data_IF_205516300227
#
_entry.id   IF_205516300227
#
_cell.length_a   1.000
_cell.length_b   1.000
_cell.length_c   1.000
_cell.angle_alpha   90.00
_cell.angle_beta   90.00
_cell.angle_gamma   90.00
#
_symmetry.space_group_name_H-M   'P 1'
#
loop_
_entity.id
_entity.type
_entity.pdbx_description
1 polymer ?
#
# COMPACT_ATOMS: atom_id res chain seq x y z
N UNK A 1 -9.11 -19.49 7.19
CA UNK A 1 -7.44 -19.02 7.51
C UNK A 1 -8.17 -18.11 8.87
N UNK A 2 -7.74 -18.50 9.71
CA UNK A 2 -7.36 -18.07 11.24
C UNK A 2 -6.69 -17.07 11.13
N UNK A 3 -7.37 -15.99 11.59
CA UNK A 3 -6.60 -14.38 11.42
C UNK A 3 -5.06 -13.84 12.41
N UNK A 4 -4.66 -14.60 13.12
CA UNK A 4 -3.20 -14.71 13.47
C UNK A 4 -2.28 -15.36 12.30
N UNK A 5 -3.04 -16.17 11.29
CA UNK A 5 -2.31 -16.40 10.20
C UNK A 5 -2.07 -15.37 9.23
N UNK A 6 -2.78 -14.73 8.86
CA UNK A 6 -2.42 -13.10 8.00
C UNK A 6 -1.85 -12.34 8.33
N UNK A 7 -1.37 -12.05 9.56
CA UNK A 7 -0.60 -11.80 10.18
C UNK A 7 1.14 -12.03 10.14
N UNK A 8 1.26 -13.16 10.34
CA UNK A 8 2.42 -14.09 10.00
C UNK A 8 2.65 -14.10 9.04
N UNK A 9 1.73 -14.60 7.97
CA UNK A 9 2.21 -14.24 6.93
C UNK A 9 2.84 -12.96 5.86
N UNK A 10 1.74 -11.87 6.45
CA UNK A 10 2.18 -10.62 6.26
C UNK A 10 3.93 -10.27 6.49
N UNK A 11 4.24 -10.93 7.88
CA UNK A 11 5.45 -11.08 7.87
C UNK A 11 6.63 -11.26 7.12
N UNK A 12 6.17 -12.80 7.03
CA UNK A 12 6.31 -13.89 6.06
C UNK A 12 6.91 -12.99 4.45
N UNK A 13 5.99 -12.19 4.18
CA UNK A 13 5.78 -11.29 3.06
C UNK A 13 7.05 -9.98 3.07
N UNK A 14 6.79 -9.82 4.10
CA UNK A 14 8.24 -8.84 4.13
C UNK A 14 9.09 -9.22 4.00
N UNK A 15 9.52 -10.01 4.91
CA UNK A 15 10.94 -10.81 4.62
C UNK A 15 11.19 -11.51 3.43
N UNK A 16 10.32 -12.45 3.12
CA UNK A 16 10.59 -12.70 1.13
C UNK A 16 10.45 -12.08 0.36
N UNK A 17 10.58 -10.84 0.47
CA UNK A 17 9.96 -9.80 -0.72
C UNK A 17 11.75 -9.34 -0.38
N UNK A 18 12.27 -8.43 0.50
CA UNK A 18 13.60 -7.96 0.98
C UNK A 18 14.52 -8.55 1.02
N UNK A 19 14.51 -10.07 1.33
CA UNK A 19 16.16 -10.82 1.75
C UNK A 19 16.41 -10.62 0.29
N UNK A 20 15.90 -11.44 -0.63
CA UNK A 20 16.22 -11.75 -2.22
C UNK A 20 16.41 -10.18 -2.36
N UNK A 21 16.10 -9.09 -2.47
CA UNK A 21 16.05 -7.98 -3.05
C UNK A 21 17.37 -7.47 -2.72
N UNK A 22 18.08 -7.53 -1.57
CA UNK A 22 19.09 -7.30 -0.77
C UNK A 22 20.30 -8.07 -1.21
N UNK A 23 20.02 -9.51 -1.57
CA UNK A 23 21.07 -10.36 -1.89
C UNK A 23 21.28 -9.67 -3.22
N UNK A 24 20.89 -9.44 -3.81
CA UNK A 24 20.56 -8.94 -5.42
C UNK A 24 21.06 -7.66 -5.33
N UNK A 25 21.17 -6.63 -4.39
CA UNK A 25 21.58 -5.41 -4.78
C UNK A 25 21.97 -5.21 -2.61
N UNK A 26 23.51 -5.44 -2.79
CA UNK A 26 24.03 -5.70 -1.47
C UNK A 26 24.36 -4.21 -1.13
N UNK A 27 24.18 -3.07 -1.91
CA UNK A 27 24.50 -1.99 -1.36
C UNK A 27 22.85 -1.26 -0.76
N UNK A 28 21.69 -1.40 -0.86
CA UNK A 28 20.46 -1.58 -0.21
C UNK A 28 20.01 -2.08 1.26
N UNK A 29 21.24 -2.49 1.53
CA UNK A 29 21.12 -3.38 3.00
C UNK A 29 20.01 -2.53 3.92
N UNK A 30 19.95 -1.06 4.27
CA UNK A 30 19.44 -0.21 4.94
C UNK A 30 18.17 -0.69 4.85
N UNK A 31 17.61 -0.99 3.22
CA UNK A 31 15.96 -1.25 3.58
C UNK A 31 15.48 -2.22 4.76
N UNK A 32 16.58 -3.05 5.15
CA UNK A 32 16.03 -4.26 5.70
C UNK A 32 15.69 -3.46 7.65
N UNK A 33 15.81 -1.87 7.56
CA UNK A 33 15.48 -0.87 8.55
C UNK A 33 14.14 -0.96 8.82
N UNK A 34 14.00 -0.84 7.63
CA UNK A 34 12.41 -0.35 7.16
C UNK A 34 11.33 -1.57 7.09
N UNK A 35 12.10 -2.72 6.80
CA UNK A 35 11.60 -4.07 6.95
C UNK A 35 11.11 -4.47 8.08
N UNK A 36 12.44 -3.95 9.37
CA UNK A 36 12.05 -4.67 10.68
C UNK A 36 11.06 -3.73 11.28
N UNK A 37 10.85 -1.94 10.74
CA UNK A 37 9.91 -1.32 11.30
C UNK A 37 8.66 -1.13 11.18
N UNK A 38 8.11 -2.32 9.67
CA UNK A 38 7.29 -2.89 9.24
C UNK A 38 6.45 -3.56 9.79
N UNK A 39 7.34 -4.98 10.00
CA UNK A 39 7.33 -6.10 11.10
C UNK A 39 6.58 -5.48 12.45
N UNK A 40 7.70 -4.41 12.83
CA UNK A 40 7.04 -3.65 14.33
C UNK A 40 5.47 -3.33 14.10
N UNK A 41 5.38 -2.75 13.19
CA UNK A 41 3.90 -1.96 12.85
C UNK A 41 3.06 -3.30 12.73
N UNK A 42 2.97 -4.28 12.10
CA UNK A 42 2.47 -5.13 11.68
C UNK A 42 2.44 -6.28 13.01
N UNK A 43 3.58 -6.43 13.45
CA UNK A 43 3.66 -6.84 14.87
C UNK A 43 2.52 -6.51 16.05
N UNK A 44 3.25 -5.27 16.44
CA UNK A 44 1.82 -4.87 17.54
C UNK A 44 0.31 -4.69 16.38
N UNK A 45 0.35 -4.86 15.36
CA UNK A 45 -0.97 -5.20 14.99
C UNK A 45 -1.14 -6.73 14.50
N UNK A 46 -0.65 -7.29 15.26
CA UNK A 46 -0.92 -9.03 15.56
C UNK A 46 -2.16 -9.02 16.37
N UNK A 47 -1.95 -8.29 17.27
CA UNK A 47 -3.43 -8.16 18.43
C UNK A 47 -4.28 -7.95 17.39
N UNK A 48 -4.43 -6.43 16.04
CA UNK A 48 -5.52 -6.07 15.42
C UNK A 48 -5.77 -7.12 14.39
N UNK A 49 -5.85 -8.22 14.26
CA UNK A 49 -6.52 -9.10 13.39
C UNK A 49 -6.60 -8.50 11.43
N UNK A 50 -5.67 -9.01 10.93
CA UNK A 50 -5.16 -8.60 9.50
C UNK A 50 -6.47 -9.73 8.80
N UNK A 51 -7.50 -8.57 7.86
CA UNK A 51 -8.10 -9.15 7.34
C UNK A 51 -6.93 -9.82 5.56
N UNK A 52 -7.67 -10.62 4.68
CA UNK A 52 -6.88 -10.97 3.73
C UNK A 52 -6.78 -9.53 2.59
N UNK A 53 -7.78 -8.20 2.27
CA UNK A 53 -7.64 -7.56 1.69
C UNK A 53 -6.11 -6.66 2.47
N UNK A 54 -5.78 -6.28 3.59
CA UNK A 54 -4.70 -5.88 4.10
C UNK A 54 -3.46 -6.91 3.83
N UNK A 55 -3.54 -7.88 3.95
CA UNK A 55 -2.34 -9.04 3.76
C UNK A 55 -2.09 -8.46 2.10
N UNK A 56 -3.01 -8.70 0.98
CA UNK A 56 -2.47 -8.58 -0.30
C UNK A 56 -1.79 -7.38 -0.59
N UNK A 57 -2.57 -6.16 0.09
CA UNK A 57 -2.14 -4.65 -0.12
C UNK A 57 -0.86 -4.26 0.29
N UNK A 58 -0.59 -5.40 1.67
CA UNK A 58 1.00 -5.18 2.40
C UNK A 58 1.67 -5.90 1.59
N UNK A 59 1.60 -6.62 0.75
CA UNK A 59 2.27 -7.92 -0.11
C UNK A 59 2.53 -7.05 -1.32
N UNK A 60 1.59 -6.37 -1.84
CA UNK A 60 2.09 -5.42 -2.77
C UNK A 60 3.08 -4.66 -3.01
N UNK A 61 2.51 -3.54 -2.16
CA UNK A 61 3.62 -2.97 -1.34
C UNK A 61 5.25 -3.51 -1.50
N UNK A 62 5.49 -4.69 -0.54
CA UNK A 62 7.12 -4.54 -0.36
C UNK A 62 7.16 -5.72 -1.55
N UNK A 63 6.56 -6.16 -1.88
CA UNK A 63 7.08 -7.17 -3.35
C UNK A 63 7.45 -5.93 -4.50
N UNK A 64 6.56 -4.98 -4.84
CA UNK A 64 7.10 -3.72 -5.39
C UNK A 64 8.47 -3.00 -5.08
N UNK A 65 8.26 -2.95 -3.69
CA UNK A 65 9.53 -1.74 -3.19
C UNK A 65 10.79 -3.08 -3.57
N UNK A 66 10.81 -4.69 -3.24
CA UNK A 66 11.78 -5.05 -3.00
C UNK A 66 12.09 -5.15 -4.66
N UNK A 67 11.17 -5.45 -6.01
CA UNK A 67 11.47 -5.26 -6.87
C UNK A 67 12.37 -3.91 -7.74
N UNK A 68 11.82 -3.07 -7.08
CA UNK A 68 12.61 -1.66 -7.34
C UNK A 68 14.01 -1.43 -6.39
N UNK A 69 14.13 -1.79 -5.42
CA UNK A 69 15.36 -2.20 -4.61
C UNK A 69 16.39 -2.89 -5.11
N UNK A 70 16.06 -4.34 -5.79
CA UNK A 70 17.14 -4.99 -6.37
C UNK A 70 17.44 -4.43 -8.05
N UNK A 71 16.39 -3.74 -8.55
CA UNK A 71 16.90 -2.95 -9.91
C UNK A 71 18.12 -1.94 -9.72
N UNK A 72 17.91 -0.76 -8.02
CA UNK A 72 18.33 0.55 -8.29
C UNK A 72 18.47 0.48 -6.67
N UNK A 73 19.85 1.08 -6.00
CA UNK A 73 20.55 0.97 -5.09
C UNK A 73 20.01 2.68 -4.26
N UNK A 74 19.47 3.06 -5.27
CA UNK A 74 18.71 4.76 -4.56
C UNK A 74 16.97 5.04 -4.20
N UNK A 75 16.44 3.59 -4.42
CA UNK A 75 15.34 3.54 -4.17
C UNK A 75 15.07 3.79 -2.26
N UNK A 76 15.87 4.58 -1.70
CA UNK A 76 15.70 4.98 -0.37
C UNK A 76 14.20 5.21 -0.06
N UNK A 77 13.66 6.03 -1.17
CA UNK A 77 12.66 6.76 -0.77
C UNK A 77 11.33 5.56 -0.81
N UNK A 78 11.28 4.45 -1.46
CA UNK A 78 10.38 3.47 -1.14
C UNK A 78 9.98 2.72 -0.27
N UNK A 79 11.53 2.80 0.10
CA UNK A 79 11.33 1.99 1.55
C UNK A 79 10.71 2.52 2.55
N UNK A 80 10.83 4.32 2.90
CA UNK A 80 10.53 4.69 4.00
C UNK A 80 8.99 4.89 3.87
N UNK A 81 8.37 5.04 2.29
CA UNK A 81 6.95 5.25 1.83
C UNK A 81 6.52 3.55 2.54
N UNK A 82 7.02 2.65 1.94
CA UNK A 82 6.23 1.15 2.30
C UNK A 82 6.39 0.48 3.71
N UNK A 83 7.62 1.28 4.59
CA UNK A 83 6.85 0.68 5.77
C UNK A 83 5.61 2.19 6.26
N UNK A 84 5.80 3.68 5.45
CA UNK A 84 4.64 4.43 5.92
C UNK A 84 3.15 3.87 5.47
N UNK A 85 2.95 3.50 4.23
CA UNK A 85 1.94 2.61 4.05
C UNK A 85 1.61 1.21 4.30
N UNK A 86 2.74 0.45 4.93
CA UNK A 86 2.15 -0.42 6.08
C UNK A 86 1.49 0.13 7.53
N UNK A 87 1.99 1.10 7.89
CA UNK A 87 1.64 1.74 8.90
C UNK A 87 0.20 2.11 8.50
N UNK A 88 -0.44 2.69 7.87
CA UNK A 88 -1.37 3.47 7.08
C UNK A 88 -2.41 2.37 6.86
N UNK A 89 -1.89 0.99 5.82
CA UNK A 89 -3.03 -0.26 5.95
C UNK A 89 -3.29 -0.84 7.17
N UNK A 90 -2.12 -1.04 8.02
CA UNK A 90 -2.61 -1.92 9.32
C UNK A 90 -3.39 -1.16 10.46
N UNK A 91 -3.54 0.11 10.22
CA UNK A 91 -4.06 1.13 11.02
C UNK A 91 -5.45 1.53 10.94
N UNK A 92 -5.40 1.18 9.50
CA UNK A 92 -7.06 1.49 8.71
C UNK A 92 -8.18 1.51 9.17
N UNK A 93 -9.36 2.15 8.60
CA UNK A 93 -10.57 1.55 8.49
C UNK A 93 -11.04 0.11 7.99
N UNK A 94 -10.09 -0.16 6.99
CA UNK A 94 -9.76 -0.82 5.44
C UNK A 94 -10.66 -2.50 6.55
N UNK A 95 -11.70 -2.77 5.44
CA UNK A 95 -12.39 -3.95 5.60
C UNK A 95 -11.65 -5.16 5.38
N UNK A 96 -11.89 -6.61 6.28
CA UNK A 96 -11.52 -7.43 5.73
C UNK A 96 -11.27 -8.38 3.91
N UNK A 97 -12.81 -8.02 3.73
CA UNK A 97 -13.05 -8.71 2.35
C UNK A 97 -12.87 -7.28 1.18
N UNK A 98 -12.04 -6.19 1.46
CA UNK A 98 -12.27 -5.29 0.83
C UNK A 98 -10.97 -4.89 -0.80
N UNK A 99 -11.19 -6.85 -1.19
CA UNK A 99 -10.10 -7.25 -2.27
C UNK A 99 -9.37 -5.89 -3.06
N UNK A 100 -10.81 -5.20 -3.39
CA UNK A 100 -10.77 -4.47 -4.72
C UNK A 100 -9.98 -2.61 -4.57
N UNK A 101 -10.30 -2.94 -2.74
CA UNK A 101 -9.13 -1.15 -2.46
C UNK A 101 -7.81 -1.75 -2.41
N UNK A 102 -7.30 -3.54 -2.46
CA UNK A 102 -5.76 -4.03 -2.05
C UNK A 102 -5.05 -3.97 -3.75
N UNK A 103 -6.39 -4.48 -4.70
CA UNK A 103 -5.71 -4.18 -5.97
C UNK A 103 -5.41 -2.71 -6.57
N UNK A 104 -6.44 -1.93 -6.06
CA UNK A 104 -5.95 -0.50 -6.40
C UNK A 104 -4.14 0.12 -5.80
N UNK A 105 -4.27 -0.71 -4.19
CA UNK A 105 -3.10 -0.40 -3.90
C UNK A 105 -1.73 -0.97 -4.65
N UNK A 106 -2.03 -2.36 -4.88
CA UNK A 106 -1.51 -3.17 -6.10
C UNK A 106 -0.68 -2.67 -7.18
N UNK A 107 -1.70 -1.72 -7.99
CA UNK A 107 -1.43 -1.20 -9.22
C UNK A 107 -0.99 -0.18 -8.82
N UNK A 108 -0.86 0.84 -7.76
CA UNK A 108 -0.40 1.97 -7.49
C UNK A 108 1.19 1.65 -7.00
N UNK A 109 1.25 0.73 -6.80
CA UNK A 109 2.87 0.26 -6.11
C UNK A 109 3.59 -0.39 -7.10
N UNK A 110 3.06 -0.90 -7.75
CA UNK A 110 3.57 -1.59 -8.97
C UNK A 110 4.20 -0.79 -10.08
N UNK A 111 2.82 0.13 -10.79
CA UNK A 111 3.20 0.91 -11.46
C UNK A 111 4.77 1.86 -10.75
N UNK A 112 4.72 2.17 -9.60
CA UNK A 112 5.19 3.21 -8.89
C UNK A 112 7.29 2.27 -9.30
N UNK A 113 7.54 0.82 -8.86
CA UNK A 113 8.56 0.20 -9.35
C UNK A 113 8.47 -0.26 -10.66
N UNK A 114 7.71 -0.10 -11.64
CA UNK A 114 7.80 0.02 -12.86
C UNK A 114 8.59 1.05 -13.03
N UNK A 115 8.18 2.47 -12.93
CA UNK A 115 8.39 3.68 -13.18
C UNK A 115 9.77 3.70 -12.47
N UNK A 116 10.30 3.59 -11.23
CA UNK A 116 11.63 3.67 -10.76
C UNK A 116 12.29 2.67 -11.65
N UNK A 117 12.20 1.55 -11.72
CA UNK A 117 12.97 0.81 -12.31
C UNK A 117 13.53 0.99 -14.02
N UNK A 118 12.18 1.97 -14.49
CA UNK A 118 12.48 2.65 -16.01
C UNK A 118 13.62 3.52 -16.01
N UNK A 119 13.02 4.48 -15.11
CA UNK A 119 14.16 6.14 -14.67
C UNK A 119 15.18 5.72 -14.21
N UNK A 120 16.24 4.50 -13.90
CA UNK A 120 17.49 4.49 -13.19
C UNK A 120 17.09 5.00 -11.90
N UNK A 121 15.99 5.16 -10.80
CA UNK A 121 16.27 5.59 -9.70
C UNK A 121 14.96 7.14 -9.65
N UNK A 122 15.37 8.00 -10.76
CA UNK A 122 14.78 9.18 -10.78
C UNK A 122 13.12 9.54 -10.46
N UNK A 123 12.85 8.30 -10.66
CA UNK A 123 11.12 8.69 -10.29
C UNK A 123 10.55 8.05 -8.67
N UNK A 124 11.62 7.60 -8.16
CA UNK A 124 11.22 7.38 -6.58
C UNK A 124 10.58 8.20 -5.80
N UNK A 125 10.53 9.36 -6.16
CA UNK A 125 9.46 10.25 -5.66
C UNK A 125 8.28 10.05 -5.38
N UNK A 126 7.93 9.44 -6.65
CA UNK A 126 6.43 8.68 -7.00
C UNK A 126 5.78 7.95 -5.73
N UNK A 127 6.73 7.45 -5.18
CA UNK A 127 6.30 6.57 -3.83
C UNK A 127 5.54 7.21 -2.85
N UNK A 128 5.47 8.78 -3.09
CA UNK A 128 5.03 9.89 -2.29
C UNK A 128 3.03 9.54 -2.83
N UNK A 129 2.96 9.73 -3.80
CA UNK A 129 1.61 9.49 -3.96
C UNK A 129 1.11 8.12 -4.18
N UNK A 130 2.42 6.74 -4.14
CA UNK A 130 1.23 5.59 -3.95
C UNK A 130 0.95 5.40 -2.39
N UNK A 131 2.15 5.80 -1.60
CA UNK A 131 1.48 5.75 -0.43
C UNK A 131 0.44 6.61 0.08
N UNK A 132 0.33 7.72 -0.88
CA UNK A 132 -1.11 8.99 -0.28
C UNK A 132 -2.29 8.08 -1.07
N UNK A 133 -1.98 7.10 -1.77
CA UNK A 133 -2.89 6.30 -2.39
C UNK A 133 -3.50 5.63 -1.67
N UNK A 134 -2.02 4.68 -1.45
CA UNK A 134 -2.34 3.58 -0.38
C UNK A 134 -3.24 4.10 1.29
N UNK A 135 -3.19 5.08 1.57
CA UNK A 135 -3.25 5.35 2.37
C UNK A 135 -4.61 6.38 2.94
N UNK A 136 -5.34 6.96 1.53
CA UNK A 136 -6.35 6.97 0.81
C UNK A 136 -7.60 5.84 0.90
N UNK A 137 -7.10 4.76 0.12
CA UNK A 137 -8.13 3.30 -0.28
C UNK A 137 -7.76 3.08 1.35
N UNK A 138 -7.13 2.72 1.89
CA UNK A 138 -7.23 1.93 3.54
C UNK A 138 -8.14 2.63 4.25
N UNK A 139 -8.39 4.17 3.58
CA UNK A 139 -9.48 4.40 5.15
C UNK A 139 -10.61 4.59 4.39
N UNK A 140 -11.06 4.66 2.99
CA UNK A 140 -12.69 4.35 2.37
C UNK A 140 -13.61 2.83 2.54
N UNK A 141 -14.19 3.22 3.70
CA UNK A 141 -15.14 2.05 3.82
C UNK A 141 -15.91 1.31 3.23
N UNK A 142 -15.94 0.20 3.18
CA UNK A 142 -17.10 -0.47 2.02
C UNK A 142 -17.01 -0.49 0.91
N UNK A 143 -16.33 0.55 -0.40
CA UNK A 143 -16.23 1.16 -1.43
C UNK A 143 -15.12 0.17 -2.10
N UNK A 144 -15.97 -0.77 -3.09
CA UNK A 144 -14.86 -1.44 -3.60
C UNK A 144 -14.97 -0.93 -4.90
N UNK A 145 -15.48 -0.04 -5.40
CA UNK A 145 -14.95 0.73 -6.59
C UNK A 145 -14.68 2.07 -7.06
N UNK A 146 -14.09 2.46 -5.83
CA UNK A 146 -12.93 3.63 -5.38
C UNK A 146 -11.29 2.68 -5.71
N UNK A 147 -11.77 1.26 -5.09
CA UNK A 147 -9.89 0.14 -5.64
C UNK A 147 -10.27 0.40 -7.17
N UNK A 148 -10.84 -0.20 -7.53
CA UNK A 148 -11.04 -0.41 -9.05
C UNK A 148 -10.41 0.80 -9.56
N UNK A 149 -11.41 2.01 -9.53
CA UNK A 149 -10.98 3.17 -10.05
C UNK A 149 -9.40 3.65 -9.53
N UNK A 150 -8.83 3.55 -8.67
CA UNK A 150 -8.13 3.92 -8.28
C UNK A 150 -6.27 2.39 -9.33
N UNK A 151 -7.32 1.67 -8.86
CA UNK A 151 -6.34 0.41 -10.42
C UNK A 151 -6.72 1.60 -12.19
N UNK A 152 -7.31 1.87 -12.15
CA UNK A 152 -7.77 2.27 -13.39
C UNK A 152 -7.03 3.16 -13.85
N UNK A 153 -7.01 4.08 -12.96
CA UNK A 153 -6.30 5.56 -13.12
C UNK A 153 -5.16 5.23 -13.01
N UNK A 154 -4.21 4.71 -12.16
CA UNK A 154 -3.03 4.51 -11.69
C UNK A 154 -2.39 3.51 -13.00
N UNK A 155 -3.30 2.56 -13.38
CA UNK A 155 -2.87 1.78 -14.89
C UNK A 155 -2.56 2.61 -16.13
N UNK A 156 -3.84 3.33 -16.05
CA UNK A 156 -3.40 3.97 -17.09
C UNK A 156 -2.16 5.69 -17.23
N UNK A 157 -2.03 6.06 -16.21
CA UNK A 157 -1.10 6.56 -15.86
C UNK A 157 0.24 5.97 -16.01
N UNK A 158 0.17 4.94 -15.73
CA UNK A 158 1.54 4.35 -15.75
C UNK A 158 1.48 3.82 -17.05
N UNK A 159 0.88 2.91 -17.53
CA UNK A 159 1.16 2.91 -19.37
C UNK A 159 1.80 4.13 -19.98
N UNK A 160 1.29 5.18 -19.47
CA UNK A 160 2.15 6.31 -20.27
C UNK A 160 2.79 6.68 -20.08
N UNK A 161 3.05 6.63 -18.63
CA UNK A 161 4.90 6.91 -18.38
C UNK A 161 5.73 5.40 -18.90
N UNK A 162 5.43 4.70 -19.21
CA UNK A 162 5.67 3.52 -19.39
C UNK A 162 6.41 3.76 -21.44
N UNK A 163 5.37 3.82 -21.95
CA UNK A 163 4.91 4.01 -23.60
C UNK A 163 5.94 5.47 -23.53
N UNK A 164 6.50 6.32 -22.66
CA UNK A 164 7.21 7.12 -22.86
C UNK A 164 8.34 7.95 -23.07
N UNK A 165 9.12 6.51 -22.71
CA UNK A 165 10.54 6.22 -22.36
C UNK A 165 10.82 6.94 -20.88
N UNK A 166 9.65 6.58 -19.97
CA UNK A 166 10.18 7.42 -18.38
C UNK A 166 10.01 8.73 -18.69
N UNK A 167 8.71 9.41 -19.48
CA UNK A 167 8.65 10.83 -19.47
C UNK A 167 7.00 10.38 -18.24
N UNK A 168 6.70 11.95 -18.34
CA UNK A 168 5.41 12.20 -17.75
C UNK A 168 5.19 12.00 -16.66
N UNK A 169 5.89 11.37 -15.52
CA UNK A 169 6.35 10.82 -14.26
C UNK A 169 5.18 11.62 -13.40
N UNK A 170 4.94 12.92 -13.72
CA UNK A 170 4.23 14.02 -12.78
C UNK A 170 2.77 13.38 -12.71
N UNK A 171 2.43 12.50 -13.69
CA UNK A 171 0.95 11.99 -14.02
C UNK A 171 0.48 10.56 -12.70
N UNK A 172 1.61 10.58 -11.99
CA UNK A 172 1.32 10.10 -10.68
C UNK A 172 0.55 11.23 -9.72
N UNK A 173 0.61 12.75 -9.81
CA UNK A 173 -0.07 13.33 -8.77
C UNK A 173 -1.58 13.75 -9.31
N UNK A 174 -2.03 13.53 -10.44
CA UNK A 174 -3.54 13.68 -11.42
C UNK A 174 -3.88 11.81 -10.88
N UNK A 175 -3.02 11.28 -11.22
CA UNK A 175 -3.64 9.46 -10.68
C UNK A 175 -4.21 9.40 -9.38
N UNK A 176 -3.41 10.15 -8.40
CA UNK A 176 -3.43 9.69 -6.87
C UNK A 176 -4.70 10.86 -6.55
N UNK A 177 -4.26 12.11 -7.24
CA UNK A 177 -5.45 13.24 -6.75
C UNK A 177 -7.42 12.70 -7.29
N UNK A 178 -7.60 11.78 -8.52
CA UNK A 178 -8.42 11.84 -8.80
C UNK A 178 -8.28 10.42 -7.98
N UNK A 179 -7.84 9.48 -8.28
CA UNK A 179 -8.24 8.13 -7.01
C UNK A 179 -8.65 8.95 -5.47
N UNK A 180 -8.36 10.24 -5.45
CA UNK A 180 -8.50 10.88 -4.08
C UNK A 180 -9.76 11.83 -4.25
N UNK A 181 -9.89 12.03 -5.57
CA UNK A 181 -11.27 12.88 -5.68
C UNK A 181 -12.46 11.83 -5.57
N UNK A 182 -12.19 10.63 -6.39
CA UNK A 182 -13.11 9.56 -6.30
C UNK A 182 -13.71 9.22 -5.03
N UNK A 183 -13.30 9.07 -3.95
CA UNK A 183 -13.29 9.01 -2.74
C UNK A 183 -14.50 10.18 -1.86
N UNK A 184 -14.54 11.19 -2.67
CA UNK A 184 -15.99 11.89 -2.60
C UNK A 184 -15.54 12.95 -1.17
N UNK A 185 -14.86 14.04 -1.25
CA UNK A 185 -14.88 14.90 0.16
C UNK A 185 -15.66 15.61 0.55
N UNK A 186 -17.48 15.72 -0.16
CA UNK A 186 -18.12 16.17 0.25
C UNK A 186 -19.30 15.03 1.14
N UNK A 187 -18.84 13.78 0.48
CA UNK A 187 -20.20 12.83 0.79
C UNK A 187 -20.36 11.34 1.86
N UNK A 188 -19.22 11.81 2.78
CA UNK A 188 -19.14 10.82 3.53
C UNK A 188 -18.09 9.59 3.82
N UNK A 189 -17.02 9.90 2.33
CA UNK A 189 -16.40 8.83 1.84
C UNK A 189 -14.72 8.63 2.70
N UNK A 190 -14.32 9.54 2.96
CA UNK A 190 -12.83 9.78 3.79
C UNK A 190 -13.54 10.54 5.24
N UNK A 191 -13.19 8.89 6.20
CA UNK A 191 -13.46 9.00 7.24
C UNK A 191 -12.06 9.39 8.37
N UNK A 192 -11.62 10.26 9.18
CA UNK A 192 -10.68 10.49 10.02
C UNK A 192 -11.47 9.28 11.09
N UNK A 193 -10.46 8.35 11.54
CA UNK A 193 -10.90 7.27 12.38
C UNK A 193 -10.93 8.20 13.36
N UNK A 194 -12.17 8.02 13.87
CA UNK A 194 -12.97 9.00 14.72
C UNK A 194 -13.05 8.95 15.98
N UNK A 195 -12.02 7.36 16.23
CA UNK A 195 -12.31 6.45 17.70
C UNK A 195 -10.97 5.66 17.31
N UNK A 196 -10.01 6.17 18.22
CA UNK A 196 -8.83 5.22 18.73
C UNK A 196 -8.89 4.31 19.92
N UNK A 197 -10.35 3.66 19.24
CA UNK A 197 -10.86 2.64 20.36
C UNK A 197 -10.05 1.44 20.39
N UNK A 198 -9.72 1.27 21.42
CA UNK A 198 -8.69 -0.01 21.76
C UNK A 198 -9.49 -1.44 21.97
N UNK A 199 -10.72 -1.72 20.71
CA UNK A 199 -11.85 -2.26 21.16
C UNK A 199 -11.21 -3.59 20.45
N UNK A 200 -10.43 -4.88 21.38
CA UNK A 200 -10.07 -5.76 21.16
C UNK A 200 -11.18 -6.92 20.83
N UNK A 201 -12.42 -6.89 20.82
CA UNK A 201 -13.70 -7.42 20.96
C UNK A 201 -14.69 -7.11 20.17
N UNK A 202 -15.06 -6.02 19.84
CA UNK A 202 -16.44 -5.63 19.77
C UNK A 202 -17.19 -5.25 18.34
N UNK A 203 -15.99 -5.42 17.05
CA UNK A 203 -16.41 -5.34 16.07
C UNK A 203 -16.95 -6.08 14.90
N UNK A 204 -17.97 -6.99 15.13
CA UNK A 204 -17.90 -8.62 14.70
C UNK A 204 -19.54 -7.69 14.65
N UNK A 205 -20.16 -7.51 15.58
CA UNK A 205 -21.68 -7.92 15.49
C UNK A 205 -22.70 -6.75 15.10
N UNK A 206 -22.68 -5.59 14.93
CA UNK A 206 -23.48 -4.44 14.39
C UNK A 206 -23.44 -3.67 13.17
N UNK A 207 -24.41 -4.44 12.41
CA UNK A 207 -24.87 -3.87 11.27
C UNK A 207 -25.91 -2.55 11.78
N UNK A 208 -25.50 -1.49 10.95
CA UNK A 208 -25.97 -0.27 11.52
C UNK A 208 -27.57 -0.42 10.88
N UNK A 209 -28.45 -1.14 10.21
CA UNK A 209 -29.61 -1.74 9.94
C UNK A 209 -30.59 -2.05 11.26
N UNK A 210 -29.60 -2.20 11.96
CA UNK A 210 -30.69 -2.70 13.82
C UNK A 210 -30.56 -1.13 14.47
N UNK A 211 -30.71 0.04 13.98
CA UNK A 211 -31.55 0.84 14.77
C UNK A 211 -32.86 1.53 13.77
#
# INVERSE_FOLDING_TARGET
>A
MTIKASSLLSLVVIWAAMVPAVIVNGDAWWTLIFAFLASGAVGIGMWRRLGIARLLAIAAVWISTAFAVAAEDGAAWMAIFSFLATGAIVYSAMRRTAVLLSVGIAVAWGVTAAAVIQSDGDATWISIFAFLTAATLANCWRDQVRGLAAAVLWGIAGIIMLATDGGWYWLAVPAWLLSAISIGIGSGGFNFPRRFEWDLWERDDEDPAVL
#
